data_IF_061964468319
#
_entry.id   IF_061964468319
#
_cell.length_a   1.000
_cell.length_b   1.000
_cell.length_c   1.000
_cell.angle_alpha   90.00
_cell.angle_beta   90.00
_cell.angle_gamma   90.00
#
_symmetry.space_group_name_H-M   'P 1'
#
loop_
_entity.id
_entity.type
_entity.pdbx_description
1 polymer ?
#
# COMPACT_ATOMS: atom_id res chain seq x y z
N UNK A 1 -25.25 11.64 -3.66
CA UNK A 1 -24.27 12.08 -3.66
C UNK A 1 -23.51 11.24 -3.04
N UNK A 2 -22.78 10.24 -3.28
CA UNK A 2 -22.01 8.95 -2.36
C UNK A 2 -20.85 10.13 -2.28
N UNK A 3 -20.42 10.09 -0.97
CA UNK A 3 -19.36 10.47 -0.28
C UNK A 3 -18.35 9.50 -0.54
N UNK A 4 -17.14 9.97 -1.42
CA UNK A 4 -16.30 9.61 -2.07
C UNK A 4 -15.39 9.51 -0.58
N UNK A 5 -14.71 8.58 0.30
CA UNK A 5 -13.77 8.84 1.46
C UNK A 5 -12.47 8.74 0.49
N UNK A 6 -12.07 9.90 0.70
CA UNK A 6 -10.52 10.10 0.43
C UNK A 6 -9.86 8.77 0.51
N UNK A 7 -9.12 8.52 -0.75
CA UNK A 7 -8.39 7.03 -0.06
C UNK A 7 -7.39 6.95 0.95
N UNK A 8 -7.13 7.82 1.84
CA UNK A 8 -5.82 8.53 2.52
C UNK A 8 -7.08 8.22 4.20
N UNK A 9 -7.85 8.81 3.92
CA UNK A 9 -8.86 8.77 5.34
C UNK A 9 -9.39 7.32 4.91
N UNK A 10 -10.02 6.56 4.30
CA UNK A 10 -10.41 5.04 4.28
C UNK A 10 -9.06 4.90 4.64
N UNK A 11 -7.75 4.49 4.31
CA UNK A 11 -6.88 3.70 4.85
C UNK A 11 -6.37 3.71 5.92
N UNK A 12 -6.73 5.28 6.55
CA UNK A 12 -6.64 4.88 8.32
C UNK A 12 -7.53 4.63 8.73
N UNK A 13 -8.72 4.35 8.60
CA UNK A 13 -10.31 3.83 9.32
C UNK A 13 -9.78 2.08 9.08
N UNK A 14 -9.08 2.03 7.83
CA UNK A 14 -8.68 0.38 7.87
C UNK A 14 -7.90 -0.03 8.80
N UNK A 15 -7.19 0.60 8.69
CA UNK A 15 -5.71 0.63 9.73
C UNK A 15 -6.31 0.11 11.41
N UNK A 16 -6.82 1.21 11.44
CA UNK A 16 -7.12 1.49 12.87
C UNK A 16 -7.95 0.21 13.47
N UNK A 17 -8.91 -0.43 12.86
CA UNK A 17 -9.78 -1.14 12.82
C UNK A 17 -8.93 -2.85 12.96
N UNK A 18 -7.98 -2.56 11.63
CA UNK A 18 -7.10 -3.65 12.16
C UNK A 18 -6.69 -3.32 13.57
N UNK A 19 -6.11 -2.87 13.61
CA UNK A 19 -5.61 -2.75 15.09
C UNK A 19 -6.11 -2.33 16.10
N UNK A 20 -7.39 -2.77 16.41
CA UNK A 20 -8.22 -2.42 17.21
C UNK A 20 -9.05 -3.99 17.02
N UNK A 21 -9.12 -4.49 16.51
CA UNK A 21 -9.50 -6.15 16.49
C UNK A 21 -8.29 -6.62 17.15
N UNK A 22 -6.76 -6.75 16.49
CA UNK A 22 -5.46 -7.07 17.40
C UNK A 22 -5.49 -6.92 18.19
N UNK A 23 -5.80 -5.50 19.06
CA UNK A 23 -5.32 -5.66 20.56
C UNK A 23 -6.55 -6.58 21.46
N UNK A 24 -7.38 -7.13 20.87
CA UNK A 24 -8.06 -7.37 21.49
C UNK A 24 -8.11 -9.38 21.11
N UNK A 25 -7.75 -9.44 20.21
CA UNK A 25 -7.85 -10.92 19.87
C UNK A 25 -6.66 -11.21 19.09
N UNK A 26 -5.36 -10.96 19.04
CA UNK A 26 -4.78 -10.97 18.22
C UNK A 26 -4.91 -10.67 16.52
N UNK A 27 -3.64 -10.49 15.61
CA UNK A 27 -3.32 -10.28 14.62
C UNK A 27 -4.59 -11.26 13.76
N UNK A 28 -5.60 -10.76 12.99
CA UNK A 28 -6.45 -12.20 12.32
C UNK A 28 -6.33 -11.89 10.87
N UNK A 29 -5.57 -12.97 10.65
CA UNK A 29 -4.83 -13.28 8.92
C UNK A 29 -6.10 -12.73 7.60
N UNK A 30 -6.55 -13.19 7.89
CA UNK A 30 -7.90 -12.56 7.04
C UNK A 30 -7.96 -10.83 6.77
N UNK A 31 -8.48 -9.94 8.12
CA UNK A 31 -8.49 -8.99 7.88
C UNK A 31 -7.36 -8.23 7.74
N UNK A 32 -6.14 -8.78 7.84
CA UNK A 32 -4.40 -8.26 7.42
C UNK A 32 -4.50 -8.16 5.79
N UNK A 33 -5.04 -9.82 5.40
CA UNK A 33 -5.20 -9.99 4.20
C UNK A 33 -5.87 -8.67 3.44
N UNK A 34 -7.18 -8.71 4.06
CA UNK A 34 -8.08 -7.13 3.21
C UNK A 34 -7.69 -6.16 3.39
N UNK A 35 -7.05 -5.36 3.68
CA UNK A 35 -6.89 -4.35 4.61
C UNK A 35 -5.54 -4.31 3.63
N UNK A 36 -4.83 -5.11 3.26
CA UNK A 36 -3.31 -5.14 2.64
C UNK A 36 -3.53 -4.89 0.99
N UNK A 37 -4.73 -5.60 0.79
CA UNK A 37 -5.42 -5.54 -0.44
C UNK A 37 -6.18 -4.24 -0.94
N UNK A 38 -7.18 -3.79 0.02
CA UNK A 38 -8.00 -2.83 -0.32
C UNK A 38 -6.84 -1.33 -0.48
N UNK A 39 -5.99 -1.33 0.35
CA UNK A 39 -4.60 0.22 0.52
C UNK A 39 -3.88 -0.16 -0.61
N UNK A 40 -3.40 -1.32 -1.20
CA UNK A 40 -2.58 -2.10 -2.64
C UNK A 40 -3.46 -1.18 -4.08
N UNK A 41 -5.34 -1.31 -3.97
CA UNK A 41 -5.93 -0.95 -4.52
C UNK A 41 -6.09 0.38 -4.50
N UNK A 42 -5.86 0.55 -3.23
CA UNK A 42 -6.16 2.55 -3.42
C UNK A 42 -4.66 2.67 -3.90
N UNK A 43 -4.09 2.75 -3.96
CA UNK A 43 -2.49 3.14 -4.21
C UNK A 43 -2.61 3.05 -5.86
N UNK A 44 -2.89 1.67 -6.52
CA UNK A 44 -2.95 1.38 -8.19
C UNK A 44 -3.97 2.28 -8.49
N UNK A 45 -5.13 2.76 -8.32
CA UNK A 45 -6.01 3.85 -8.23
C UNK A 45 -5.98 4.63 -8.68
N UNK A 46 -4.70 5.30 -7.56
CA UNK A 46 -4.23 6.52 -7.41
C UNK A 46 -3.31 6.57 -8.70
N UNK A 47 -2.48 5.40 -8.88
CA UNK A 47 -1.35 5.90 -9.76
C UNK A 47 -1.83 6.26 -11.27
N UNK A 48 -2.87 5.21 -11.47
CA UNK A 48 -3.75 5.27 -12.75
C UNK A 48 -4.32 6.61 -12.78
N UNK A 49 -4.93 7.55 -12.13
CA UNK A 49 -5.09 8.50 -12.07
C UNK A 49 -4.55 10.08 -12.56
N UNK A 50 -3.63 9.07 -13.48
CA UNK A 50 -2.24 10.29 -13.59
C UNK A 50 -1.94 11.46 -13.16
N UNK A 51 -1.98 11.43 -11.56
CA UNK A 51 -1.90 12.64 -10.80
C UNK A 51 -0.33 11.74 -10.18
N UNK A 52 0.59 12.24 -11.28
CA UNK A 52 2.25 11.87 -10.99
C UNK A 52 3.02 13.09 -10.90
N UNK A 53 2.40 13.56 -9.00
CA UNK A 53 2.94 14.78 -8.95
C UNK A 53 4.62 15.06 -8.19
N UNK A 54 4.99 13.62 -7.86
CA UNK A 54 6.43 13.37 -7.18
C UNK A 54 6.63 12.14 -8.02
N UNK A 55 8.19 12.38 -8.10
CA UNK A 55 9.26 11.24 -8.17
C UNK A 55 8.52 9.31 -7.60
N UNK A 56 7.69 9.58 -6.86
CA UNK A 56 8.10 8.81 -5.98
C UNK A 56 6.00 7.89 -6.62
N UNK A 57 5.19 8.69 -7.06
CA UNK A 57 3.83 8.68 -7.23
C UNK A 57 3.05 8.67 -6.21
N UNK A 58 1.54 9.38 -6.53
CA UNK A 58 0.27 9.09 -5.94
C UNK A 58 0.16 8.03 -4.53
N UNK A 59 0.23 6.64 -5.32
CA UNK A 59 -0.07 5.48 -4.77
C UNK A 59 0.86 4.44 -3.73
N UNK A 60 2.36 5.34 -3.65
CA UNK A 60 3.42 5.23 -2.75
C UNK A 60 3.28 6.15 -1.68
N UNK A 61 2.61 7.43 -2.01
CA UNK A 61 2.23 8.38 -0.88
C UNK A 61 1.25 7.47 0.29
N UNK A 62 0.17 7.03 -0.85
CA UNK A 62 -0.82 6.50 0.02
C UNK A 62 -0.23 5.43 1.10
N UNK A 63 0.77 5.35 0.15
CA UNK A 63 1.20 3.25 0.89
C UNK A 63 2.43 4.06 2.25
N UNK A 64 2.97 5.04 2.09
CA UNK A 64 3.94 5.40 3.32
C UNK A 64 3.30 6.10 4.51
N UNK A 65 1.97 7.13 3.75
CA UNK A 65 1.07 7.49 4.84
C UNK A 65 0.13 6.23 5.79
N UNK A 66 -0.25 5.04 5.07
CA UNK A 66 -0.56 4.16 6.10
C UNK A 66 0.16 3.80 6.87
N UNK A 67 1.63 3.33 6.48
CA UNK A 67 2.80 2.70 7.73
C UNK A 67 2.75 3.62 8.78
N UNK A 68 2.61 5.05 8.28
CA UNK A 68 2.71 6.16 9.33
C UNK A 68 1.31 5.94 10.58
N UNK A 69 0.64 5.22 9.47
CA UNK A 69 -0.69 4.58 11.11
C UNK A 69 -0.58 3.97 11.83
N UNK A 70 0.37 3.31 11.29
CA UNK A 70 0.68 1.77 12.92
C UNK A 70 1.71 2.64 13.53
N UNK A 71 2.23 2.87 14.88
CA UNK A 71 2.45 3.34 15.67
C UNK A 71 3.87 2.33 15.99
N UNK A 72 4.69 2.80 16.76
CA UNK A 72 6.09 1.55 17.34
C UNK A 72 5.29 0.42 18.39
N UNK A 73 4.74 1.12 19.00
CA UNK A 73 3.64 0.71 20.04
C UNK A 73 2.53 -0.73 19.72
N UNK A 74 1.93 -0.54 18.84
CA UNK A 74 1.30 -0.97 17.49
C UNK A 74 1.63 -2.16 16.91
N UNK A 75 2.96 -1.61 16.57
CA UNK A 75 3.53 -2.79 15.20
C UNK A 75 3.92 -4.01 15.68
N UNK A 76 4.24 -4.23 16.90
CA UNK A 76 4.02 -6.03 17.44
C UNK A 76 3.11 -6.86 17.28
N UNK A 77 1.33 -6.09 17.49
CA UNK A 77 0.33 -6.39 17.60
C UNK A 77 -0.25 -6.78 15.88
N UNK A 78 0.19 -5.87 15.21
CA UNK A 78 -0.15 -6.31 13.72
C UNK A 78 1.29 -6.83 12.50
N UNK A 79 1.94 -7.29 13.13
CA UNK A 79 3.05 -7.75 12.15
C UNK A 79 3.17 -7.99 10.75
N UNK A 80 1.92 -9.07 10.07
CA UNK A 80 2.17 -9.44 8.95
C UNK A 80 1.31 -8.42 8.82
N UNK A 81 0.51 -7.10 8.75
CA UNK A 81 -0.10 -6.07 8.41
C UNK A 81 1.24 -5.47 7.64
N UNK A 82 1.96 -4.60 8.90
CA UNK A 82 2.87 -3.76 8.81
C UNK A 82 4.17 -4.43 7.80
N UNK A 83 4.28 -6.39 7.52
CA UNK A 83 5.33 -6.64 6.58
C UNK A 83 4.37 -6.43 5.30
N UNK A 84 3.27 -6.55 5.23
CA UNK A 84 2.32 -6.66 4.08
C UNK A 84 2.28 -5.38 3.58
N UNK A 85 2.17 -4.22 4.48
CA UNK A 85 2.18 -2.92 3.31
C UNK A 85 3.61 -2.52 2.46
N UNK A 86 4.29 -2.78 3.61
CA UNK A 86 5.99 -2.23 3.35
C UNK A 86 6.54 -3.57 2.11
N UNK A 87 5.83 -4.76 1.98
CA UNK A 87 6.01 -5.07 0.83
C UNK A 87 5.30 -4.84 -0.87
N UNK A 88 4.58 -3.89 -0.60
CA UNK A 88 3.50 -3.43 -1.48
C UNK A 88 4.63 -1.96 -1.69
N UNK A 89 4.95 -1.48 -0.92
CA UNK A 89 6.38 -0.23 -0.77
C UNK A 89 7.11 -0.44 -2.15
N UNK A 90 7.51 -1.60 -1.39
CA UNK A 90 8.89 -2.21 -2.49
C UNK A 90 8.59 -2.71 -3.23
N UNK A 91 7.52 -3.31 -3.84
CA UNK A 91 7.66 -3.85 -5.20
C UNK A 91 7.22 -2.52 -6.36
N UNK A 92 6.54 -0.82 -5.71
CA UNK A 92 6.39 -0.15 -6.34
C UNK A 92 7.41 0.58 -6.85
N UNK A 93 8.46 0.17 -5.82
CA UNK A 93 10.34 0.67 -6.41
C UNK A 93 11.35 -0.50 -7.34
N UNK A 94 10.48 -0.90 -7.97
CA UNK A 94 11.35 -2.18 -9.01
C UNK A 94 10.88 -1.35 -10.35
N UNK A 95 11.32 -1.12 -11.17
CA UNK A 95 11.78 -0.35 -12.38
C UNK A 95 11.62 -1.16 -13.34
N UNK A 96 10.29 -1.98 -13.85
CA UNK A 96 10.46 -2.66 -15.12
C UNK A 96 12.34 -2.77 -15.86
N UNK A 97 12.41 -3.68 -16.31
CA UNK A 97 13.89 -4.22 -17.54
C UNK A 97 13.77 -3.00 -17.93
N UNK A 98 13.85 -2.22 -18.66
CA UNK A 98 14.08 -1.62 -19.80
C UNK A 98 14.60 -2.56 -20.92
N UNK A 99 14.02 -3.38 -21.62
CA UNK A 99 13.92 -3.88 -22.40
C UNK A 99 14.73 -3.30 -23.45
N UNK A 100 16.38 -3.23 -23.92
CA UNK A 100 16.98 -2.61 -24.43
C UNK A 100 16.67 -3.85 -25.77
N UNK A 101 15.91 -3.55 -26.62
CA UNK A 101 15.56 -3.88 -28.16
C UNK A 101 16.71 -2.99 -29.35
N UNK A 102 18.03 -3.41 -28.72
CA UNK A 102 19.48 -2.69 -29.10
C UNK A 102 20.11 -4.26 -29.90
N UNK A 103 20.05 -4.18 -31.24
CA UNK A 103 20.99 -5.27 -31.94
C UNK A 103 20.32 -6.84 -32.30
N UNK A 104 19.24 -6.61 -33.31
CA UNK A 104 19.45 -7.62 -34.58
C UNK A 104 19.78 -7.46 -35.64
N UNK A 105 20.93 -7.35 -35.79
CA UNK A 105 21.49 -6.62 -37.23
C UNK A 105 21.72 -8.72 -37.73
N UNK A 106 21.23 -8.59 -38.71
CA UNK A 106 21.97 -10.09 -39.64
C UNK A 106 22.86 -9.48 -40.26
N UNK A 107 24.08 -10.29 -40.10
CA UNK A 107 25.27 -10.39 -40.93
C UNK A 107 24.92 -11.16 -42.33
#
# INVERSE_FOLDING_TARGET
>A
MSKKVAPYEASAALIANAIGTAKVLGENPRITRLVVSSIGRFAAELDGAGQATSAAGPGRALLQYALTRISAADAPLVPELHNGLNKLLTRESTPLPKTDFAEIAPS
#
